data_IF_633987305931
#
_entry.id   IF_633987305931
#
_cell.length_a   1.000
_cell.length_b   1.000
_cell.length_c   1.000
_cell.angle_alpha   90.00
_cell.angle_beta   90.00
_cell.angle_gamma   90.00
#
_symmetry.space_group_name_H-M   'P 1'
#
loop_
_entity.id
_entity.type
_entity.pdbx_description
1 polymer ?
#
# COMPACT_ATOMS: atom_id res chain seq x y z
N UNK A 1 22.60 13.26 -12.06
CA UNK A 1 21.25 12.78 -11.92
C UNK A 1 21.07 10.75 -11.40
N UNK A 2 19.98 10.96 -10.52
CA UNK A 2 18.84 10.27 -10.04
C UNK A 2 17.73 9.75 -10.70
N UNK A 3 17.51 8.37 -10.76
CA UNK A 3 16.38 7.83 -11.55
C UNK A 3 15.30 7.79 -10.46
N UNK A 4 14.52 7.45 -10.14
CA UNK A 4 13.50 7.16 -9.21
C UNK A 4 12.91 6.06 -10.21
N UNK A 5 11.69 6.35 -11.28
CA UNK A 5 10.72 5.50 -12.01
C UNK A 5 9.80 5.33 -10.93
N UNK A 6 9.39 5.65 -9.77
CA UNK A 6 8.03 5.01 -9.29
C UNK A 6 7.53 6.12 -8.77
N UNK A 7 6.19 5.74 -7.99
CA UNK A 7 4.87 6.33 -7.90
C UNK A 7 5.55 6.82 -6.24
N UNK A 8 5.04 8.38 -5.85
CA UNK A 8 5.80 9.22 -5.02
C UNK A 8 4.07 9.48 -4.29
N UNK A 9 4.16 9.54 -2.79
CA UNK A 9 3.17 10.61 -2.21
C UNK A 9 3.41 12.15 -2.77
N UNK A 10 2.20 12.65 -2.53
CA UNK A 10 1.66 13.73 -3.34
C UNK A 10 2.64 15.30 -2.85
N UNK A 11 3.23 15.13 -1.81
CA UNK A 11 4.16 16.17 -1.12
C UNK A 11 5.35 15.97 -1.70
N UNK A 12 5.71 14.59 -2.14
CA UNK A 12 7.29 14.87 -2.05
C UNK A 12 7.65 15.55 -2.86
N UNK A 13 7.75 15.60 -4.45
CA UNK A 13 8.07 16.87 -5.22
C UNK A 13 8.37 17.95 -4.82
N UNK A 14 7.26 18.32 -3.88
CA UNK A 14 7.46 19.99 -3.32
C UNK A 14 8.45 19.80 -1.93
N UNK A 15 8.82 18.69 -1.37
CA UNK A 15 9.81 18.21 -0.26
C UNK A 15 11.08 18.30 -1.00
N UNK A 16 11.18 17.63 -1.75
CA UNK A 16 12.33 17.35 -2.78
C UNK A 16 12.66 19.12 -3.08
N UNK A 17 11.80 19.71 -3.94
CA UNK A 17 12.26 21.08 -4.05
C UNK A 17 13.00 22.66 -3.07
N UNK A 18 12.24 21.96 -1.56
CA UNK A 18 12.50 22.94 -0.53
C UNK A 18 13.85 22.35 -0.04
N UNK A 19 14.24 21.03 -0.59
CA UNK A 19 15.54 20.24 -0.14
C UNK A 19 16.88 20.41 -1.20
N UNK A 20 16.49 21.50 -1.81
CA UNK A 20 17.32 21.79 -3.16
C UNK A 20 17.74 20.75 -4.00
N UNK A 21 16.36 19.73 -4.49
CA UNK A 21 16.15 19.07 -5.66
C UNK A 21 15.49 19.77 -6.95
N UNK A 22 16.17 19.19 -8.20
CA UNK A 22 14.84 19.32 -9.46
C UNK A 22 14.46 18.11 -9.65
N UNK A 23 13.05 17.12 -9.27
CA UNK A 23 12.27 16.52 -9.56
C UNK A 23 11.66 16.79 -10.68
N UNK A 24 11.69 15.64 -11.56
CA UNK A 24 11.39 15.29 -12.90
C UNK A 24 10.09 14.71 -13.01
N UNK A 25 8.64 15.04 -12.83
CA UNK A 25 7.39 14.40 -12.98
C UNK A 25 6.54 14.63 -13.79
N UNK A 26 5.55 13.40 -13.84
CA UNK A 26 4.21 13.51 -14.66
C UNK A 26 3.19 12.57 -13.86
N UNK A 27 2.29 13.30 -14.26
CA UNK A 27 0.98 12.59 -14.25
C UNK A 27 1.16 11.07 -14.74
N UNK A 28 0.87 10.22 -13.89
CA UNK A 28 -0.03 8.94 -14.85
C UNK A 28 -1.61 8.60 -15.54
N UNK A 29 -1.37 8.01 -16.38
CA UNK A 29 -3.29 7.49 -16.85
C UNK A 29 -3.48 6.26 -16.01
N UNK A 30 -5.02 6.40 -15.46
CA UNK A 30 -5.47 5.16 -14.48
C UNK A 30 -4.61 4.13 -14.53
N UNK A 31 -4.59 3.85 -15.75
CA UNK A 31 -3.85 1.98 -15.59
C UNK A 31 -2.39 1.92 -15.55
N UNK A 32 -1.84 3.05 -15.69
CA UNK A 32 -0.36 3.26 -15.41
C UNK A 32 -0.66 3.00 -13.94
N UNK A 33 -1.15 3.91 -13.16
CA UNK A 33 -1.74 3.99 -11.90
C UNK A 33 -1.77 2.98 -10.98
N UNK A 34 -2.94 2.11 -11.51
CA UNK A 34 -2.97 0.49 -10.70
C UNK A 34 -1.61 0.09 -11.09
N UNK A 35 -1.21 -0.11 -12.08
CA UNK A 35 -0.05 -0.70 -12.26
C UNK A 35 0.99 -0.47 -11.37
N UNK A 36 1.39 0.79 -10.96
CA UNK A 36 2.20 1.42 -9.99
C UNK A 36 2.19 1.53 -8.65
N UNK A 37 0.75 1.32 -8.45
CA UNK A 37 0.54 1.34 -7.21
C UNK A 37 0.18 -0.18 -6.38
N UNK A 38 0.34 -1.07 -7.47
CA UNK A 38 0.62 -2.12 -6.96
C UNK A 38 2.16 -2.57 -6.91
N UNK A 39 2.45 -1.61 -7.11
CA UNK A 39 4.30 -2.01 -7.43
C UNK A 39 4.61 -1.63 -6.31
N UNK A 40 4.31 -0.15 -5.79
CA UNK A 40 4.38 0.23 -4.02
C UNK A 40 3.38 -0.37 -3.27
N UNK A 41 3.06 -1.09 -2.95
CA UNK A 41 2.35 -2.18 -2.23
C UNK A 41 3.23 -3.01 -2.37
N UNK A 42 3.89 -4.27 -2.93
CA UNK A 42 4.81 -4.96 -2.66
C UNK A 42 5.91 -4.18 -2.40
N UNK A 43 6.33 -2.79 -2.68
CA UNK A 43 7.80 -2.30 -2.18
C UNK A 43 7.35 -2.15 -0.40
N UNK A 44 6.19 -1.55 0.03
CA UNK A 44 6.29 -1.15 1.24
C UNK A 44 6.00 -2.42 2.15
N UNK A 45 5.36 -3.39 1.84
CA UNK A 45 5.04 -4.87 2.64
C UNK A 45 6.56 -5.24 2.57
N UNK A 46 7.68 -5.51 1.31
CA UNK A 46 9.11 -5.34 1.54
C UNK A 46 9.51 -4.95 2.94
N UNK A 47 9.64 -3.57 2.80
CA UNK A 47 9.94 -2.40 3.76
C UNK A 47 9.59 -3.02 5.48
N UNK A 48 8.50 -3.62 5.49
CA UNK A 48 7.66 -4.15 6.82
C UNK A 48 8.76 -5.10 7.07
N UNK A 49 8.60 -6.27 6.01
CA UNK A 49 8.97 -7.58 6.77
C UNK A 49 10.84 -7.08 6.48
N UNK A 50 11.16 -5.78 6.65
CA UNK A 50 12.93 -5.81 6.46
C UNK A 50 13.05 -5.08 7.99
N UNK A 51 12.09 -4.03 7.97
CA UNK A 51 12.11 -3.19 9.73
C UNK A 51 11.40 -3.98 10.57
N UNK A 52 10.24 -4.55 10.64
CA UNK A 52 9.21 -4.78 11.17
C UNK A 52 8.22 -3.49 12.36
N UNK A 53 8.55 -2.21 11.36
CA UNK A 53 8.40 -0.91 11.92
C UNK A 53 6.74 -1.02 11.91
N UNK A 54 6.03 -0.28 12.92
CA UNK A 54 4.62 0.22 12.77
C UNK A 54 4.63 1.28 11.68
N UNK A 55 5.50 2.35 11.39
CA UNK A 55 5.57 3.12 10.54
C UNK A 55 5.52 2.61 9.19
N UNK A 56 5.73 1.33 9.13
CA UNK A 56 5.44 0.80 7.64
C UNK A 56 4.78 0.19 7.03
N UNK A 57 3.52 -0.29 7.76
CA UNK A 57 2.17 -0.70 7.97
C UNK A 57 1.03 0.39 8.10
N UNK A 58 1.60 1.81 8.64
CA UNK A 58 1.01 2.83 7.94
C UNK A 58 0.96 3.47 6.59
N UNK A 59 2.36 2.79 5.99
CA UNK A 59 2.43 3.47 4.45
C UNK A 59 2.25 2.05 3.63
N UNK A 60 1.71 1.03 4.05
CA UNK A 60 1.32 -0.10 3.21
C UNK A 60 -0.76 0.59 3.82
N UNK A 61 -1.20 0.96 4.58
CA UNK A 61 -2.63 1.43 4.27
C UNK A 61 -2.77 2.82 3.91
N UNK A 62 -1.84 3.22 3.63
CA UNK A 62 -2.20 4.46 2.85
C UNK A 62 -1.73 4.26 1.11
N UNK A 63 -1.25 2.92 0.72
CA UNK A 63 -1.21 2.33 -0.53
C UNK A 63 -2.39 2.10 -0.84
N UNK A 64 -3.14 0.84 0.59
CA UNK A 64 -4.48 0.46 0.29
C UNK A 64 -5.60 1.45 0.04
N UNK A 65 -5.66 2.28 0.77
CA UNK A 65 -6.33 3.41 0.29
C UNK A 65 -6.35 4.25 -1.08
N UNK A 66 -5.10 4.55 -1.43
CA UNK A 66 -5.45 4.43 -3.10
C UNK A 66 -6.16 3.67 -4.03
N UNK A 67 -5.53 2.44 -3.62
CA UNK A 67 -6.00 1.43 -4.55
C UNK A 67 -7.48 0.91 -4.11
N UNK A 68 -8.25 1.28 -3.03
CA UNK A 68 -9.57 1.24 -3.43
C UNK A 68 -10.49 2.69 -3.59
N UNK A 69 -9.66 3.49 -3.67
CA UNK A 69 -10.22 4.91 -4.17
C UNK A 69 -10.46 4.70 -5.59
N UNK A 70 -9.08 4.27 -6.38
CA UNK A 70 -9.23 3.98 -7.92
C UNK A 70 -10.07 3.16 -8.41
N UNK A 71 -10.75 2.08 -7.40
CA UNK A 71 -11.45 0.92 -7.50
C UNK A 71 -13.02 1.18 -7.57
N UNK A 72 -12.97 2.74 -6.74
CA UNK A 72 -14.79 3.26 -6.41
C UNK A 72 -14.89 2.24 -5.14
N UNK A 73 -14.13 1.90 -4.37
CA UNK A 73 -14.56 1.27 -2.81
C UNK A 73 -14.22 1.98 -2.00
N UNK A 74 -15.56 1.88 -1.07
CA UNK A 74 -15.20 3.21 -0.09
C UNK A 74 -14.79 2.19 1.37
N UNK A 75 -13.96 3.29 2.05
CA UNK A 75 -13.40 2.27 3.56
C UNK A 75 -14.65 1.16 4.11
N UNK A 76 -16.22 2.11 4.15
CA UNK A 76 -16.72 1.03 4.91
C UNK A 76 -17.21 -0.27 4.24
N UNK A 77 -17.19 -0.12 2.83
CA UNK A 77 -16.84 -1.74 1.83
C UNK A 77 -16.71 -2.24 2.53
N UNK A 78 -14.77 -2.29 2.71
CA UNK A 78 -13.67 -2.86 2.33
C UNK A 78 -14.22 -3.44 4.23
N UNK A 79 -14.30 -3.18 5.20
CA UNK A 79 -14.77 -3.26 6.58
C UNK A 79 -15.77 -4.20 6.33
N UNK A 80 -17.13 -4.29 5.79
CA UNK A 80 -18.00 -5.12 6.03
C UNK A 80 -17.63 -6.03 5.19
N UNK A 81 -16.79 -6.29 4.25
CA UNK A 81 -15.72 -7.37 3.58
C UNK A 81 -14.88 -8.30 5.01
N UNK A 82 -14.55 -7.43 5.31
CA UNK A 82 -13.71 -7.93 6.35
C UNK A 82 -14.02 -8.49 7.43
N UNK A 83 -15.35 -8.15 8.18
CA UNK A 83 -16.02 -8.36 9.19
C UNK A 83 -17.01 -10.03 8.71
N UNK A 84 -17.21 -9.45 7.89
CA UNK A 84 -18.34 -10.85 7.26
C UNK A 84 -16.73 -12.09 7.09
N UNK A 85 -15.92 -11.82 6.37
CA UNK A 85 -14.84 -13.03 6.65
C UNK A 85 -14.19 -13.37 8.04
N UNK A 86 -13.94 -12.53 8.56
CA UNK A 86 -13.61 -12.63 10.14
C UNK A 86 -14.32 -13.24 10.95
N UNK A 87 -16.05 -13.51 10.70
CA UNK A 87 -17.21 -14.14 11.41
C UNK A 87 -17.31 -15.22 10.88
N UNK A 88 -17.35 -15.74 9.29
CA UNK A 88 -16.83 -16.90 8.76
C UNK A 88 -15.56 -17.73 9.61
N UNK A 89 -14.24 -17.18 9.23
CA UNK A 89 -12.96 -17.86 8.93
C UNK A 89 -12.48 -17.69 10.67
N UNK A 90 -12.92 -16.70 11.35
CA UNK A 90 -12.14 -16.22 12.18
C UNK A 90 -10.89 -15.17 12.03
N UNK A 91 -10.11 -14.47 12.92
CA UNK A 91 -8.69 -13.87 12.77
C UNK A 91 -7.89 -14.64 12.99
N UNK A 92 -6.33 -14.50 13.00
CA UNK A 92 -5.43 -15.16 13.70
C UNK A 92 -4.49 -15.32 15.28
N UNK A 93 -6.01 -14.67 16.01
CA UNK A 93 -5.29 -14.35 17.10
C UNK A 93 -5.07 -16.10 18.01
N UNK A 94 -5.74 -17.03 17.57
CA UNK A 94 -5.74 -18.70 17.98
C UNK A 94 -3.82 -19.15 17.75
N UNK A 95 -3.70 -18.51 16.90
CA UNK A 95 -2.19 -18.94 16.26
C UNK A 95 -1.79 -20.35 15.85
N UNK A 96 -3.29 -20.66 15.02
CA UNK A 96 -2.74 -21.51 14.29
C UNK A 96 -2.43 -22.18 13.46
N UNK A 97 -1.11 -23.28 13.10
CA UNK A 97 -0.74 -23.53 12.06
C UNK A 97 -0.89 -24.97 11.40
N UNK A 98 -1.43 -24.72 9.78
CA UNK A 98 -2.27 -26.24 9.73
C UNK A 98 -0.93 -26.43 8.66
N UNK A 99 -0.44 -27.56 9.69
CA UNK A 99 0.49 -28.27 9.02
C UNK A 99 0.30 -29.39 7.88
N UNK A 100 -0.92 -30.52 7.76
CA UNK A 100 -1.32 -31.30 7.27
C UNK A 100 -2.69 -31.33 7.50
N UNK A 101 -3.33 -32.42 6.62
CA UNK A 101 -4.71 -32.84 6.29
C UNK A 101 -4.57 -34.58 6.12
N UNK A 102 -4.93 -35.03 7.00
CA UNK A 102 -5.24 -36.80 6.57
C UNK A 102 -6.08 -37.39 5.55
#
# INVERSE_FOLDING_TARGET
>A
MKIYNKLVRDNIPEIMIKNGAKPVTRILSDEEYIIELNKKLLEEVKEYLESENIEEIADIEEVLLAILNIKGITRDNLEEIRETKTLKRGAFNKKIFLERED
#
